data_IF_088459380029
#
_entry.id   IF_088459380029
#
_cell.length_a   1.000
_cell.length_b   1.000
_cell.length_c   1.000
_cell.angle_alpha   90.00
_cell.angle_beta   90.00
_cell.angle_gamma   90.00
#
_symmetry.space_group_name_H-M   'P 1'
#
loop_
_entity.id
_entity.type
_entity.pdbx_description
1 polymer ?
#
# COMPACT_ATOMS: atom_id res chain seq x y z
N UNK A 1 -1.87 24.68 -3.05
CA UNK A 1 -2.34 23.45 -2.74
C UNK A 1 -1.33 22.63 -3.54
N UNK A 2 -0.52 22.19 -2.84
CA UNK A 2 0.90 21.74 -3.65
C UNK A 2 0.58 20.03 -3.71
N UNK A 3 0.06 19.80 -4.91
CA UNK A 3 0.56 18.51 -5.37
C UNK A 3 1.62 17.82 -5.64
N UNK A 4 2.13 16.90 -4.20
CA UNK A 4 3.53 16.58 -3.90
C UNK A 4 3.60 15.18 -5.03
N UNK A 5 4.80 15.20 -6.45
CA UNK A 5 4.22 14.16 -7.09
C UNK A 5 5.09 13.01 -6.34
N UNK A 6 4.60 12.70 -5.14
CA UNK A 6 5.38 11.56 -4.65
C UNK A 6 5.28 10.43 -5.04
N UNK A 7 5.91 9.61 -5.59
CA UNK A 7 6.57 8.50 -6.43
C UNK A 7 5.62 7.51 -5.66
N UNK A 8 4.92 6.82 -6.45
CA UNK A 8 3.65 5.51 -5.58
C UNK A 8 4.85 4.98 -4.99
N UNK A 9 4.96 4.12 -3.64
CA UNK A 9 4.95 3.12 -3.14
C UNK A 9 4.41 1.52 -3.53
N UNK A 10 5.07 0.84 -3.89
CA UNK A 10 4.67 -0.84 -4.03
C UNK A 10 4.68 -1.17 -2.56
N UNK A 11 2.82 -1.54 -1.72
CA UNK A 11 2.59 -1.64 -0.55
C UNK A 11 2.04 -3.18 -0.50
N UNK A 12 2.90 -4.49 -0.16
CA UNK A 12 2.42 -5.70 -0.05
C UNK A 12 1.21 -5.58 1.39
N UNK A 13 -0.46 -6.31 1.16
CA UNK A 13 -0.92 -6.57 1.81
C UNK A 13 -0.77 -7.55 2.56
N UNK A 14 -0.54 -7.48 4.07
CA UNK A 14 -0.16 -8.53 4.51
C UNK A 14 -1.83 -9.33 5.33
N UNK A 15 -3.27 -8.69 5.42
CA UNK A 15 -4.69 -8.78 5.59
C UNK A 15 -5.46 -8.19 5.57
N UNK A 16 -6.75 -8.66 4.69
CA UNK A 16 -7.44 -7.68 4.40
C UNK A 16 -7.69 -6.56 5.91
N UNK A 17 -7.85 -5.28 5.52
CA UNK A 17 -8.09 -4.52 6.08
C UNK A 17 -8.95 -3.09 5.37
N UNK A 18 -9.75 -2.28 6.36
CA UNK A 18 -10.39 -1.07 5.38
C UNK A 18 -9.54 0.05 5.66
N UNK A 19 -9.16 1.12 5.12
CA UNK A 19 -8.52 2.48 5.60
C UNK A 19 -9.97 3.06 6.29
N UNK A 20 -9.51 3.74 7.43
CA UNK A 20 -10.63 4.54 7.85
C UNK A 20 -10.81 5.77 7.49
N UNK A 21 -9.94 6.29 6.51
CA UNK A 21 -9.54 7.39 6.33
C UNK A 21 -10.11 7.53 5.14
N UNK A 22 -9.61 6.85 4.19
CA UNK A 22 -10.40 7.04 2.54
C UNK A 22 -11.66 5.91 2.49
N UNK A 23 -11.90 4.78 3.38
CA UNK A 23 -13.13 3.80 3.22
C UNK A 23 -12.81 2.85 2.33
N UNK A 24 -11.54 2.68 1.41
CA UNK A 24 -10.94 2.02 0.65
C UNK A 24 -10.87 0.72 1.09
N UNK A 25 -10.92 -0.95 0.73
CA UNK A 25 -10.76 -2.03 1.42
C UNK A 25 -9.30 -2.59 0.71
N UNK A 26 -8.57 -3.30 1.24
CA UNK A 26 -7.41 -3.90 0.80
C UNK A 26 -7.64 -5.52 0.96
N UNK A 27 -7.39 -6.04 0.00
CA UNK A 27 -7.28 -7.48 0.39
C UNK A 27 -5.52 -8.33 0.62
N UNK A 28 -5.93 -8.87 1.53
CA UNK A 28 -4.45 -9.54 1.79
C UNK A 28 -4.19 -10.14 0.21
N UNK A 29 -2.76 -10.10 0.36
CA UNK A 29 -1.81 -10.80 -0.73
C UNK A 29 -1.85 -9.76 -2.27
N UNK A 30 -2.66 -8.52 -2.14
CA UNK A 30 -2.53 -7.52 -2.78
C UNK A 30 -1.57 -6.47 -2.63
N UNK A 31 -1.36 -6.14 -4.04
CA UNK A 31 -0.50 -5.03 -4.12
C UNK A 31 -0.01 -3.51 -4.52
N UNK A 32 -0.73 -2.76 -3.69
CA UNK A 32 -1.63 -1.34 -4.19
C UNK A 32 -0.43 -0.68 -4.36
N UNK A 33 -0.41 0.50 -5.06
CA UNK A 33 0.55 1.87 -5.17
C UNK A 33 0.10 2.60 -4.14
N UNK A 34 0.98 2.54 -3.24
CA UNK A 34 0.57 3.60 -1.82
C UNK A 34 1.17 4.99 -1.87
N UNK A 35 0.94 5.97 -1.13
CA UNK A 35 1.78 7.24 -1.79
C UNK A 35 2.59 7.11 -0.29
N UNK A 36 4.00 7.65 0.24
CA UNK A 36 4.70 7.70 1.15
C UNK A 36 3.76 7.45 2.14
N UNK A 37 3.26 9.00 2.56
CA UNK A 37 2.42 8.62 3.61
C UNK A 37 1.95 7.66 4.41
N UNK A 38 0.70 7.47 3.62
CA UNK A 38 -0.41 5.90 3.52
C UNK A 38 0.56 4.89 3.94
N UNK A 39 1.26 5.00 2.71
CA UNK A 39 2.41 3.60 3.18
C UNK A 39 3.04 3.38 4.68
N UNK A 40 3.49 3.84 4.96
CA UNK A 40 4.34 4.58 6.41
C UNK A 40 3.55 4.17 7.30
N UNK A 41 2.11 5.16 7.53
CA UNK A 41 0.84 4.45 8.01
C UNK A 41 0.85 3.18 8.59
N UNK A 42 0.09 2.78 7.12
CA UNK A 42 -0.26 1.32 6.91
C UNK A 42 0.84 0.25 7.46
N UNK A 43 2.07 0.48 7.02
CA UNK A 43 3.28 -0.34 7.30
C UNK A 43 3.74 -0.20 9.33
N UNK A 44 3.25 0.94 9.90
CA UNK A 44 3.63 1.15 11.06
C UNK A 44 2.56 0.56 11.67
N UNK A 45 1.48 0.54 11.25
CA UNK A 45 -0.04 -0.64 12.09
C UNK A 45 0.19 -1.77 11.86
N UNK A 46 1.27 -2.46 11.05
CA UNK A 46 1.54 -3.92 10.75
C UNK A 46 0.60 -4.65 9.41
N UNK A 47 -0.31 -3.47 8.87
CA UNK A 47 -0.83 -4.17 7.93
C UNK A 47 -0.58 -4.55 6.48
N UNK A 48 0.83 -3.62 6.15
CA UNK A 48 1.86 -3.68 4.59
C UNK A 48 2.84 -3.90 5.05
N UNK A 49 3.72 -4.09 3.98
CA UNK A 49 5.34 -4.24 4.18
C UNK A 49 5.36 -3.52 2.54
N UNK A 50 6.87 -3.20 2.52
CA UNK A 50 7.48 -3.32 0.71
C UNK A 50 7.17 -4.39 0.43
N UNK A 51 6.41 -4.37 -0.71
CA UNK A 51 6.36 -5.45 -2.06
C UNK A 51 7.84 -5.67 -2.36
N UNK A 52 8.16 -7.14 -2.68
CA UNK A 52 9.37 -7.62 -2.80
C UNK A 52 9.07 -7.28 -4.73
N UNK A 53 10.34 -7.39 -5.25
CA UNK A 53 10.59 -7.57 -6.90
C UNK A 53 9.82 -8.75 -7.34
N UNK A 54 9.47 -9.79 -6.79
CA UNK A 54 8.45 -10.98 -6.93
C UNK A 54 7.01 -10.57 -7.15
N UNK A 55 6.81 -9.33 -6.20
CA UNK A 55 5.79 -9.43 -6.31
C UNK A 55 4.90 -8.29 -6.37
N UNK A 56 5.67 -7.12 -6.49
CA UNK A 56 5.52 -5.89 -7.75
C UNK A 56 5.20 -6.10 -8.52
N UNK A 57 5.36 -7.75 -8.97
CA UNK A 57 4.98 -8.06 -10.97
C UNK A 57 3.31 -7.80 -10.45
N UNK A 58 2.69 -7.70 -11.56
CA UNK A 58 1.32 -7.89 -11.65
C UNK A 58 1.56 -9.33 -12.03
N UNK A 59 1.03 -10.21 -11.75
CA UNK A 59 0.55 -11.74 -12.54
C UNK A 59 0.37 -11.68 -13.84
N UNK A 60 1.45 -12.13 -14.95
CA UNK A 60 1.37 -11.80 -16.24
C UNK A 60 0.54 -12.89 -16.69
#
# INVERSE_FOLDING_TARGET
MSVTTATPIKAFVLRDFKDATTEESFSAKDTPDLEAGRFENFRAAGLVRKATAREAKPAA
#
